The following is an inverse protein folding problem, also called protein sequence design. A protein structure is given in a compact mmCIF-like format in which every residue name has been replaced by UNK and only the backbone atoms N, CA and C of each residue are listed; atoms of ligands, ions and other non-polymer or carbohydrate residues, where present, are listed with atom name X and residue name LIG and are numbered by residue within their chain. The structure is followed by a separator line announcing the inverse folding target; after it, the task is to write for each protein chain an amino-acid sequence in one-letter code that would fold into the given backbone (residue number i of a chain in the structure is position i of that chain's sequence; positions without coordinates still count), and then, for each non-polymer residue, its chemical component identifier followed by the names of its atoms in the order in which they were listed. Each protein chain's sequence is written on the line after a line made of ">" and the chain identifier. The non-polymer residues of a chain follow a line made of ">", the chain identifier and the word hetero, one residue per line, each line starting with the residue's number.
data_IF_822000457135
#
_entry.id   IF_822000457135
#
_cell.length_a   1.000
_cell.length_b   1.000
_cell.length_c   1.000
_cell.angle_alpha   90.00
_cell.angle_beta   90.00
_cell.angle_gamma   90.00
#
_symmetry.space_group_name_H-M   'P 1'
#
loop_
_entity.id
_entity.type
_entity.pdbx_description
1 polymer ?
#
# COMPACT_ATOMS: atom_id res chain seq x y z
N UNK A 1 -13.91 -5.97 -19.46
CA UNK A 1 -12.42 -5.47 -19.73
C UNK A 1 -11.99 -6.87 -19.76
N UNK A 2 -10.84 -7.36 -20.93
CA UNK A 2 -9.72 -8.39 -20.77
C UNK A 2 -9.17 -8.24 -19.99
N UNK A 3 -8.29 -9.61 -19.71
CA UNK A 3 -7.14 -10.43 -19.33
C UNK A 3 -5.93 -9.58 -19.86
N UNK A 4 -6.40 -9.84 -21.40
CA UNK A 4 -5.08 -8.56 -22.19
C UNK A 4 -4.90 -7.57 -21.78
N UNK A 5 -5.70 -6.52 -21.21
CA UNK A 5 -4.93 -5.32 -21.25
C UNK A 5 -4.52 -5.50 -20.25
N UNK A 6 -4.32 -6.45 -19.10
CA UNK A 6 -3.45 -5.85 -17.67
C UNK A 6 -1.85 -6.72 -17.97
N UNK A 7 -2.11 -7.95 -18.96
CA UNK A 7 -0.67 -8.19 -18.96
C UNK A 7 -0.36 -7.30 -19.73
N UNK A 8 -0.35 -6.78 -20.49
CA UNK A 8 0.11 -5.35 -21.44
C UNK A 8 0.86 -4.29 -20.12
N UNK A 9 0.38 -4.05 -19.74
CA UNK A 9 0.75 -2.92 -18.45
C UNK A 9 1.56 -3.84 -17.80
N UNK A 10 1.23 -5.18 -17.26
CA UNK A 10 2.16 -5.45 -15.81
C UNK A 10 3.36 -6.26 -16.45
N UNK A 11 3.39 -7.00 -17.69
CA UNK A 11 4.18 -8.05 -18.22
C UNK A 11 4.19 -9.50 -17.70
N UNK A 12 4.99 -10.03 -18.56
CA UNK A 12 4.31 -11.76 -17.87
C UNK A 12 6.16 -11.92 -17.59
N UNK A 13 6.19 -11.63 -16.33
CA UNK A 13 7.37 -11.95 -15.06
C UNK A 13 7.52 -12.93 -15.45
N UNK A 14 8.73 -13.32 -15.29
CA UNK A 14 9.02 -14.85 -14.93
C UNK A 14 8.68 -15.02 -13.20
N UNK A 15 8.93 -16.34 -12.49
CA UNK A 15 8.31 -16.30 -10.89
C UNK A 15 9.42 -15.80 -10.17
N UNK A 16 11.10 -15.77 -10.63
CA UNK A 16 11.82 -15.04 -10.02
C UNK A 16 12.20 -13.08 -10.03
N UNK A 17 10.99 -12.64 -10.92
CA UNK A 17 11.04 -11.66 -11.12
C UNK A 17 9.59 -10.83 -10.93
N UNK A 18 8.77 -11.48 -9.91
CA UNK A 18 7.22 -11.45 -9.56
C UNK A 18 6.94 -9.90 -8.64
N UNK A 19 6.74 -9.31 -8.42
CA UNK A 19 6.64 -8.02 -7.44
C UNK A 19 6.07 -8.88 -6.30
N UNK A 20 6.35 -7.95 -4.66
CA UNK A 20 6.08 -9.04 -3.53
C UNK A 20 5.27 -7.98 -3.10
N UNK A 21 3.95 -8.45 -2.62
CA UNK A 21 2.91 -7.74 -1.93
C UNK A 21 2.46 -7.90 -1.22
N UNK A 22 2.10 -7.29 0.05
CA UNK A 22 1.41 -7.09 1.21
C UNK A 22 0.23 -7.63 0.94
N UNK A 23 -0.46 -7.80 1.23
CA UNK A 23 -1.99 -7.89 1.68
C UNK A 23 -2.54 -7.98 2.94
N UNK A 24 -3.48 -7.47 2.85
CA UNK A 24 -4.30 -7.47 4.24
C UNK A 24 -5.30 -9.08 3.95
N UNK A 25 -5.00 -10.05 4.92
CA UNK A 25 -5.05 -11.43 4.61
C UNK A 25 -6.55 -11.86 4.19
N UNK A 26 -7.48 -10.97 4.70
CA UNK A 26 -8.77 -11.08 4.44
C UNK A 26 -9.36 -11.10 3.04
N UNK A 27 -8.43 -10.12 2.33
CA UNK A 27 -8.60 -10.11 0.89
C UNK A 27 -8.83 -11.10 0.25
N UNK A 28 -7.41 -12.42 0.14
CA UNK A 28 -7.63 -13.48 -0.16
C UNK A 28 -8.32 -14.47 0.00
N UNK A 29 -9.09 -14.47 0.50
CA UNK A 29 -10.54 -14.97 1.40
C UNK A 29 -10.03 -16.24 2.93
N UNK A 30 -8.66 -15.74 3.42
CA UNK A 30 -8.49 -16.44 4.20
C UNK A 30 -9.35 -15.81 5.63
N UNK A 31 -10.01 -16.13 6.43
CA UNK A 31 -10.71 -16.48 7.74
C UNK A 31 -10.26 -15.69 8.76
N UNK A 32 -9.85 -14.57 8.92
CA UNK A 32 -9.08 -13.88 9.48
C UNK A 32 -9.95 -12.85 10.43
N UNK A 33 -11.07 -12.70 9.68
CA UNK A 33 -11.73 -11.46 10.50
C UNK A 33 -11.99 -11.43 11.60
N UNK A 34 -12.48 -10.52 12.22
CA UNK A 34 -13.54 -10.42 14.08
C UNK A 34 -14.54 -11.68 13.94
N UNK A 35 -15.42 -11.39 12.82
CA UNK A 35 -16.88 -12.76 12.70
C UNK A 35 -16.16 -14.07 12.29
N UNK A 36 -14.89 -14.19 12.32
CA UNK A 36 -14.67 -15.63 11.94
C UNK A 36 -14.67 -15.78 9.83
N UNK A 37 -15.02 -14.60 8.96
CA UNK A 37 -14.91 -14.83 7.77
C UNK A 37 -13.81 -13.89 7.34
N UNK A 38 -13.85 -13.67 6.10
CA UNK A 38 -12.99 -13.10 4.85
C UNK A 38 -14.22 -11.40 4.30
N UNK A 39 -12.78 -11.21 3.27
CA UNK A 39 -13.34 -10.17 2.72
C UNK A 39 -12.68 -10.54 0.82
N UNK A 40 -13.02 -11.58 0.75
CA UNK A 40 -12.03 -12.29 -0.86
C UNK A 40 -12.77 -11.41 -1.64
N UNK A 41 -11.44 -10.49 -2.53
CA UNK A 41 -11.83 -9.34 -3.11
C UNK A 41 -11.28 -10.02 -4.53
N UNK A 42 -12.32 -10.25 -5.70
CA UNK A 42 -11.53 -11.40 -6.81
C UNK A 42 -10.80 -10.41 -7.64
N UNK A 43 -10.58 -8.85 -7.74
CA UNK A 43 -8.94 -8.50 -8.75
C UNK A 43 -7.91 -9.11 -8.20
N UNK A 44 -7.87 -8.97 -6.50
CA UNK A 44 -6.96 -9.10 -5.95
C UNK A 44 -6.48 -10.67 -6.08
N UNK A 45 -7.58 -11.67 -5.62
CA UNK A 45 -6.96 -12.87 -5.57
C UNK A 45 -6.96 -13.62 -7.22
N UNK A 46 -7.86 -13.45 -8.04
CA UNK A 46 -7.92 -13.64 -9.70
C UNK A 46 -7.05 -12.86 -10.56
N UNK A 47 -7.28 -11.86 -10.10
CA UNK A 47 -6.59 -11.27 -11.18
C UNK A 47 -4.69 -10.36 -10.73
N UNK A 48 -5.25 -10.06 -9.81
CA UNK A 48 -3.57 -9.77 -9.72
C UNK A 48 -2.54 -11.50 -8.63
N UNK A 49 -3.15 -12.20 -8.17
CA UNK A 49 -3.06 -12.90 -7.45
C UNK A 49 -1.66 -14.02 -8.68
N UNK A 50 -2.14 -14.22 -9.85
CA UNK A 50 -1.32 -15.18 -11.05
C UNK A 50 0.25 -14.39 -11.13
N UNK A 51 -0.06 -12.58 -10.55
CA UNK A 51 0.94 -12.04 -11.12
C UNK A 51 2.37 -11.60 -10.24
N UNK A 52 1.69 -11.90 -9.12
CA UNK A 52 2.37 -10.94 -7.48
C UNK A 52 2.78 -12.22 -7.03
N UNK A 53 3.85 -11.87 -5.80
CA UNK A 53 3.62 -13.03 -4.89
C UNK A 53 3.33 -12.31 -3.60
N UNK A 54 2.36 -13.37 -2.93
CA UNK A 54 1.70 -12.55 -1.67
C UNK A 54 2.18 -12.63 -0.36
N UNK A 55 2.58 -11.39 0.52
CA UNK A 55 2.74 -10.90 2.12
C UNK A 55 1.42 -11.20 3.23
N UNK A 56 1.43 -12.26 3.08
CA UNK A 56 -0.03 -12.01 4.12
C UNK A 56 -0.04 -11.40 5.36
N UNK A 57 -0.43 -10.28 5.30
CA UNK A 57 -0.55 -9.23 7.13
C UNK A 57 -2.09 -9.47 7.88
N UNK A 58 -1.72 -9.75 8.26
CA UNK A 58 -3.36 -9.45 9.25
C UNK A 58 -3.22 -8.95 10.78
N UNK A 59 -2.82 -7.79 10.74
CA UNK A 59 -2.48 -6.60 11.74
C UNK A 59 -2.88 -7.80 13.63
N UNK A 60 -4.51 -7.83 13.66
CA UNK A 60 -5.28 -7.90 14.83
C UNK A 60 -4.55 -9.08 14.91
N UNK A 61 -4.99 -10.45 14.07
CA UNK A 61 -4.52 -11.65 14.34
C UNK A 61 -2.73 -12.24 14.93
N UNK A 62 -1.96 -11.32 14.14
CA UNK A 62 -0.48 -11.07 14.81
C UNK A 62 -0.44 -9.99 16.12
N UNK A 63 -1.07 -9.59 16.49
CA UNK A 63 -1.15 -8.82 17.87
C UNK A 63 -1.83 -9.81 19.16
N UNK A 64 -2.45 -10.94 18.44
CA UNK A 64 -2.36 -12.30 19.15
C UNK A 64 -4.16 -11.86 19.69
N UNK A 65 -5.21 -11.50 18.92
CA UNK A 65 -6.05 -11.58 19.00
C UNK A 65 -7.29 -12.22 18.58
N UNK A 66 -6.54 -13.66 17.96
CA UNK A 66 -7.54 -14.70 17.39
C UNK A 66 -8.15 -14.56 16.12
N UNK A 67 -9.59 -15.35 16.04
CA UNK A 67 -10.38 -15.37 15.09
C UNK A 67 -11.42 -16.49 15.44
N UNK A 68 -12.56 -16.03 15.41
CA UNK A 68 -13.32 -14.94 15.50
C UNK A 68 -12.39 -14.24 17.08
N UNK A 69 -13.05 -12.91 17.22
CA UNK A 69 -13.20 -11.93 17.91
C UNK A 69 -13.67 -10.99 18.40
N UNK A 70 -13.83 -10.15 19.53
CA UNK A 70 -14.96 -9.10 19.84
C UNK A 70 -14.19 -7.92 18.66
N UNK A 71 -15.13 -7.00 18.34
CA UNK A 71 -14.68 -5.86 17.58
C UNK A 71 -13.58 -5.22 17.91
N UNK A 72 -12.61 -4.28 17.48
CA UNK A 72 -11.86 -3.08 18.19
C UNK A 72 -12.28 -1.68 17.44
N UNK A 73 -12.55 -0.62 18.36
CA UNK A 73 -12.24 0.52 17.69
C UNK A 73 -11.57 1.62 18.18
N UNK A 74 -11.58 2.61 17.18
CA UNK A 74 -10.49 3.57 17.47
C UNK A 74 -11.82 4.48 18.27
N UNK A 75 -10.95 4.96 19.25
CA UNK A 75 -11.47 6.20 20.21
C UNK A 75 -10.58 7.40 19.84
N UNK A 76 -11.43 8.63 19.81
CA UNK A 76 -10.51 9.79 19.74
C UNK A 76 -10.14 10.21 21.14
N UNK A 77 -8.76 10.93 21.11
CA UNK A 77 -8.41 11.39 21.95
C UNK A 77 -8.47 12.86 22.28
N UNK A 78 -7.89 14.12 22.78
CA UNK A 78 -7.39 15.27 22.47
C UNK A 78 -7.28 15.53 21.25
N UNK A 79 -6.26 14.26 20.58
CA UNK A 79 -5.71 14.83 19.14
C UNK A 79 -6.27 13.42 18.27
N UNK A 80 -7.52 13.98 17.53
CA UNK A 80 -7.87 13.20 16.76
C UNK A 80 -7.11 12.40 15.57
N UNK A 81 -5.71 13.16 15.19
CA UNK A 81 -4.58 12.19 14.89
C UNK A 81 -3.99 10.99 15.75
N UNK A 82 -3.93 10.96 16.94
CA UNK A 82 -3.60 9.79 17.37
C UNK A 82 -4.87 9.37 18.59
N UNK A 83 -5.99 8.39 17.67
CA UNK A 83 -7.02 7.63 18.60
C UNK A 83 -6.19 6.74 18.94
N UNK A 84 -7.22 6.27 20.33
CA UNK A 84 -6.96 4.86 20.92
C UNK A 84 -7.72 3.88 20.45
N UNK A 85 -6.42 2.63 20.26
CA UNK A 85 -7.08 1.39 19.62
C UNK A 85 -7.74 0.48 20.77
N UNK A 86 -9.09 0.17 21.05
CA UNK A 86 -9.74 -0.39 22.16
C UNK A 86 -10.81 -1.71 21.61
N UNK A 87 -10.11 -2.69 22.36
CA UNK A 87 -11.02 -3.95 22.59
C UNK A 87 -11.66 -4.11 24.14
N UNK A 88 -12.63 -3.77 24.01
CA UNK A 88 -13.24 -3.51 25.29
C UNK A 88 -12.93 -2.16 26.02
N UNK A 89 -12.41 -2.80 26.89
CA UNK A 89 -11.98 -1.64 27.95
C UNK A 89 -10.40 -1.79 27.89
N UNK A 90 -9.83 -2.42 27.21
CA UNK A 90 -8.49 -2.75 26.89
C UNK A 90 -7.43 -1.81 25.42
N UNK A 91 -6.68 -1.29 26.41
CA UNK A 91 -6.09 0.08 25.33
C UNK A 91 -4.84 -0.82 24.64
N UNK A 92 -4.95 -1.36 23.48
CA UNK A 92 -4.67 -1.88 22.40
C UNK A 92 -3.25 -0.58 21.59
N UNK A 93 -3.42 0.07 22.13
CA UNK A 93 -2.61 1.06 21.16
C UNK A 93 -1.14 1.29 20.56
N UNK A 94 -0.40 1.40 22.14
CA UNK A 94 1.10 0.48 22.51
C UNK A 94 1.38 -0.99 21.87
N UNK A 95 0.55 -1.53 22.07
CA UNK A 95 0.94 -3.08 21.28
C UNK A 95 0.76 -3.35 19.89
N UNK A 96 0.10 -2.54 19.41
CA UNK A 96 -0.27 -2.26 17.94
C UNK A 96 0.83 -1.67 17.07
N UNK A 97 0.91 -0.12 17.66
CA UNK A 97 2.30 0.18 17.24
C UNK A 97 3.56 -0.30 17.17
N UNK A 98 3.63 -0.60 17.71
CA UNK A 98 5.24 -2.02 18.39
C UNK A 98 4.87 -2.73 17.06
N UNK A 99 4.42 -3.53 17.08
CA UNK A 99 4.04 -4.76 16.31
C UNK A 99 3.77 -3.80 14.36
N UNK A 100 3.48 -2.76 14.30
CA UNK A 100 3.44 -2.16 12.98
C UNK A 100 4.96 -1.82 12.70
N UNK A 101 5.31 -1.00 13.65
CA UNK A 101 6.87 -0.86 13.49
C UNK A 101 8.00 -2.31 13.17
N UNK A 102 7.45 -2.94 14.06
CA UNK A 102 8.48 -4.40 14.15
C UNK A 102 8.03 -4.99 12.53
N UNK A 103 6.88 -4.90 12.09
CA UNK A 103 6.33 -5.49 10.73
C UNK A 103 6.96 -4.93 9.47
N UNK A 104 6.55 -3.49 10.13
CA UNK A 104 6.63 -2.79 8.86
C UNK A 104 8.66 -3.25 8.52
N UNK A 105 9.06 -2.97 9.45
CA UNK A 105 11.06 -3.02 9.37
C UNK A 105 10.92 -4.81 8.74
N UNK A 106 10.17 -5.89 8.97
CA UNK A 106 10.25 -6.99 8.01
C UNK A 106 10.04 -7.34 6.81
N UNK A 107 8.79 -6.19 6.70
CA UNK A 107 8.22 -5.93 5.16
C UNK A 107 9.26 -5.19 4.22
N UNK A 108 9.85 -4.50 5.27
CA UNK A 108 11.16 -3.66 4.40
C UNK A 108 12.29 -4.56 4.22
N UNK A 109 12.74 -5.42 4.83
CA UNK A 109 13.77 -6.42 4.65
C UNK A 109 13.46 -7.37 3.47
N UNK A 110 12.18 -7.59 3.57
CA UNK A 110 11.69 -8.38 2.05
C UNK A 110 11.49 -7.48 0.64
N UNK A 111 11.59 -6.20 0.92
CA UNK A 111 11.97 -6.04 -0.58
C UNK A 111 10.29 -5.94 -1.29
N UNK A 112 9.23 -5.31 -0.30
CA UNK A 112 7.86 -5.72 -1.23
C UNK A 112 7.85 -4.34 -1.94
N UNK A 113 6.96 -4.21 -2.99
CA UNK A 113 7.00 -3.27 -4.29
C UNK A 113 5.17 -2.63 -3.75
N UNK A 114 4.45 -3.29 -2.70
CA UNK A 114 3.16 -2.69 -2.73
C UNK A 114 2.28 -3.06 -1.52
N UNK A 115 1.44 -2.38 -0.85
CA UNK A 115 0.80 -2.83 0.23
C UNK A 115 -0.73 -2.83 -0.64
N UNK A 116 -1.74 -3.68 -0.36
CA UNK A 116 -3.19 -3.76 -0.55
C UNK A 116 -3.70 -4.20 0.88
N UNK A 117 -4.25 -2.95 1.53
CA UNK A 117 -4.33 -2.60 2.66
C UNK A 117 -6.15 -3.31 2.73
N UNK A 118 -6.77 -4.14 3.78
CA UNK A 118 -8.29 -3.72 4.07
C UNK A 118 -8.95 -2.38 4.71
N UNK A 119 -9.94 -1.51 3.63
CA UNK A 119 -10.61 -0.29 3.96
C UNK A 119 -11.07 -0.66 5.49
N UNK A 120 -11.33 0.65 5.86
CA UNK A 120 -11.86 0.69 6.93
C UNK A 120 -12.17 0.41 7.97
N UNK A 121 -10.71 -0.59 8.74
CA UNK A 121 -10.13 -1.24 9.64
C UNK A 121 -9.50 -0.67 10.59
N UNK A 122 -9.70 -0.71 11.51
CA UNK A 122 -9.28 -0.03 12.78
C UNK A 122 -7.94 -0.10 12.74
N UNK A 123 -7.09 -1.13 12.33
CA UNK A 123 -5.98 -1.51 12.23
C UNK A 123 -5.35 -0.98 10.62
N UNK A 124 -6.27 -1.27 9.61
CA UNK A 124 -5.68 -1.70 8.47
C UNK A 124 -5.89 -0.16 7.60
N UNK A 125 -7.08 0.04 7.91
CA UNK A 125 -7.52 1.09 7.63
C UNK A 125 -6.96 2.41 6.46
N UNK A 126 -6.80 2.79 5.38
CA UNK A 126 -6.01 4.11 5.33
C UNK A 126 -6.89 5.02 5.49
N UNK A 127 -8.47 5.22 5.44
CA UNK A 127 -9.16 6.16 5.63
C UNK A 127 -10.61 5.31 6.05
N UNK A 128 -11.69 6.80 6.15
CA UNK A 128 -12.79 6.23 6.98
C UNK A 128 -12.84 4.66 7.76
N UNK A 129 -12.20 4.75 8.87
CA UNK A 129 -12.20 3.66 9.92
C UNK A 129 -13.13 4.70 10.36
N UNK A 130 -14.05 3.66 11.22
CA UNK A 130 -14.70 3.89 12.45
C UNK A 130 -13.55 4.79 13.68
N UNK A 131 -14.58 6.19 14.08
CA UNK A 131 -13.84 6.76 15.20
C UNK A 131 -14.88 7.09 16.48
N UNK A 132 -15.15 6.39 17.50
CA UNK A 132 -15.41 7.27 18.40
C UNK A 132 -15.11 8.21 19.33
N UNK A 133 -16.21 9.38 19.53
CA UNK A 133 -15.81 10.68 19.99
C UNK A 133 -15.98 10.46 21.78
N UNK A 134 -15.75 10.93 22.18
CA UNK A 134 -16.01 11.40 23.87
C UNK A 134 -17.69 11.65 24.01
N UNK A 135 -18.27 11.97 23.25
CA UNK A 135 -19.70 12.03 23.44
C UNK A 135 -20.71 10.90 22.24
N UNK A 136 -19.71 9.70 22.59
CA UNK A 136 -20.36 8.78 22.06
C UNK A 136 -20.53 8.54 20.29
N UNK A 137 -20.30 9.99 19.86
CA UNK A 137 -20.99 10.26 18.17
C UNK A 137 -19.69 8.82 17.36
N UNK A 138 -19.88 8.66 16.26
CA UNK A 138 -19.28 7.81 15.52
C UNK A 138 -18.77 8.58 14.09
N UNK A 139 -18.14 8.66 13.63
CA UNK A 139 -17.25 9.04 12.66
C UNK A 139 -16.40 8.35 11.64
N UNK A 140 -16.55 8.69 10.70
CA UNK A 140 -15.81 7.97 9.47
C UNK A 140 -14.91 8.74 8.94
N UNK A 141 -13.74 9.03 9.44
CA UNK A 141 -12.31 10.12 9.52
C UNK A 141 -11.33 9.27 10.00
N UNK A 142 -11.39 7.93 10.85
CA UNK A 142 -10.06 7.21 11.23
C UNK A 142 -9.26 7.07 10.15
N UNK A 143 -8.16 6.74 10.67
CA UNK A 143 -7.04 5.91 10.25
C UNK A 143 -6.53 4.59 10.81
N UNK A 144 -6.25 3.50 10.63
CA UNK A 144 -6.30 2.38 11.34
C UNK A 144 -4.40 2.37 12.15
N UNK A 145 -4.13 2.12 13.08
CA UNK A 145 -2.97 2.36 13.88
C UNK A 145 -1.76 1.82 12.64
N UNK A 146 -2.19 0.87 12.60
CA UNK A 146 -1.02 -0.16 11.64
C UNK A 146 -0.83 0.78 10.27
N UNK A 147 -1.69 1.12 9.77
CA UNK A 147 -2.19 2.08 8.71
C UNK A 147 -1.08 3.36 8.75
N UNK A 148 -1.36 4.16 9.43
CA UNK A 148 -1.17 5.57 9.80
C UNK A 148 0.67 4.73 10.21
N UNK A 149 1.12 3.96 11.05
CA UNK A 149 2.44 3.78 10.75
C UNK A 149 2.99 3.53 10.06
N UNK A 150 2.27 2.70 8.63
CA UNK A 150 2.99 2.36 7.57
C UNK A 150 3.01 3.33 6.84
N UNK A 151 2.35 4.30 6.87
CA UNK A 151 2.37 6.18 5.95
C UNK A 151 3.39 6.95 6.44
N UNK A 152 3.30 6.87 7.94
CA UNK A 152 4.39 7.79 8.33
C UNK A 152 5.73 7.12 7.98
N UNK A 153 6.38 5.61 7.96
CA UNK A 153 7.51 5.15 8.14
C UNK A 153 7.54 4.89 6.69
N UNK A 154 6.91 4.89 5.71
CA UNK A 154 6.89 3.93 3.98
C UNK A 154 5.89 5.27 3.24
N UNK A 155 6.56 6.13 2.94
CA UNK A 155 5.33 6.95 2.16
C UNK A 155 5.46 7.19 0.70
N UNK A 156 6.93 6.32 0.24
CA UNK A 156 7.20 5.82 -1.52
C UNK A 156 5.78 4.64 -1.78
N UNK A 157 5.87 3.38 -0.43
CA UNK A 157 5.61 2.66 -0.93
C UNK A 157 3.94 2.97 -1.29
N UNK A 158 3.86 2.21 -2.90
CA UNK A 158 2.46 1.97 -3.19
C UNK A 158 1.38 1.56 -2.53
N UNK A 159 0.62 1.97 -2.02
CA UNK A 159 -0.36 1.76 -1.12
C UNK A 159 -1.57 1.88 -1.26
N UNK A 160 -2.95 1.30 -1.39
CA UNK A 160 -4.36 1.52 -1.54
C UNK A 160 -5.02 0.48 -0.47
N UNK A 161 -6.08 0.68 -0.45
CA UNK A 161 -7.55 -0.39 -0.32
C UNK A 161 -8.67 -0.77 -1.19
N UNK A 162 -9.28 -1.67 -0.84
CA UNK A 162 -10.17 -2.43 -1.69
C UNK A 162 -10.76 -1.37 -2.28
N UNK A 163 -11.57 -0.50 -2.43
CA UNK A 163 -12.25 0.82 -2.50
C UNK A 163 -11.83 1.46 -3.75
N UNK A 164 -10.04 1.50 -3.98
CA UNK A 164 -10.14 1.87 -5.10
C UNK A 164 -10.41 0.90 -6.35
N UNK A 165 -10.57 -0.61 -6.05
CA UNK A 165 -10.86 -1.66 -6.72
C UNK A 165 -11.93 -1.81 -7.68
N UNK A 166 -12.85 -1.05 -6.83
CA UNK A 166 -14.36 -0.88 -7.28
C UNK A 166 -14.48 0.01 -8.22
N UNK A 167 -13.74 0.47 -8.93
CA UNK A 167 -13.38 1.40 -10.33
C UNK A 167 -12.72 0.54 -11.09
N UNK A 168 -12.93 -0.21 -11.79
CA UNK A 168 -12.30 -0.94 -12.77
C UNK A 168 -10.60 -0.46 -13.05
N UNK A 169 -10.79 1.29 -13.89
CA UNK A 169 -9.37 1.92 -14.23
C UNK A 169 -8.60 2.47 -12.92
N UNK A 170 -9.59 2.76 -12.04
CA UNK A 170 -8.17 2.92 -10.66
C UNK A 170 -7.52 1.66 -10.54
N UNK A 171 -8.49 0.62 -10.21
CA UNK A 171 -7.79 -1.00 -9.65
C UNK A 171 -6.87 -1.17 -10.81
N UNK A 172 -6.39 -1.17 -12.24
CA UNK A 172 -5.80 -0.40 -13.29
C UNK A 172 -4.55 0.14 -12.70
N UNK A 173 -4.93 0.90 -12.64
CA UNK A 173 -3.73 2.55 -12.02
C UNK A 173 -2.55 2.08 -11.23
N UNK A 174 -4.03 1.43 -10.11
CA UNK A 174 -2.95 0.70 -8.47
C UNK A 174 -2.02 -0.33 -9.37
N UNK A 175 -2.25 -1.17 -9.91
CA UNK A 175 -1.92 -1.99 -9.70
C UNK A 175 -0.45 -1.85 -11.11
N UNK A 176 -0.56 -0.90 -11.97
CA UNK A 176 0.53 -0.32 -12.25
C UNK A 176 1.01 0.04 -11.34
N UNK A 177 1.03 0.90 -10.77
CA UNK A 177 2.29 1.61 -9.66
C UNK A 177 3.24 0.79 -8.84
N UNK A 178 2.33 -0.49 -8.10
CA UNK A 178 2.97 -1.73 -7.74
C UNK A 178 4.07 -2.32 -8.99
N UNK A 179 3.85 -2.48 -10.35
CA UNK A 179 4.61 -2.86 -11.18
C UNK A 179 5.71 -1.87 -11.70
N UNK A 180 5.50 -0.50 -12.03
CA UNK A 180 6.72 0.14 -11.89
C UNK A 180 7.90 0.67 -10.72
N UNK A 181 6.79 0.53 -9.75
CA UNK A 181 8.18 0.45 -8.36
C UNK A 181 8.45 -0.70 -8.16
N UNK A 182 8.13 -1.47 -8.72
CA UNK A 182 8.81 -3.24 -8.68
C UNK A 182 10.13 -2.82 -10.15
N UNK A 183 9.74 -2.48 -11.52
CA UNK A 183 10.47 -2.43 -12.49
C UNK A 183 11.60 -1.51 -11.82
N UNK A 184 11.37 -0.01 -11.64
CA UNK A 184 12.59 0.74 -11.24
C UNK A 184 13.52 -0.16 -9.66
N UNK A 185 12.83 -0.76 -8.81
CA UNK A 185 13.84 -1.11 -7.53
C UNK A 185 14.62 -2.27 -8.35
N UNK A 186 14.41 -2.94 -9.31
CA UNK A 186 15.09 -4.17 -10.22
C UNK A 186 15.99 -3.67 -10.88
N UNK A 187 15.42 -2.54 -11.45
CA UNK A 187 16.13 -2.09 -12.34
C UNK A 187 16.73 -0.41 -12.75
N UNK A 188 16.83 -0.03 -11.79
CA UNK A 188 17.73 1.45 -11.47
C UNK A 188 18.25 1.32 -9.87
N UNK A 189 18.62 0.41 -10.07
CA UNK A 189 20.12 0.54 -9.18
C UNK A 189 21.39 1.35 -9.06
N UNK A 190 21.80 1.59 -10.49
CA UNK A 190 22.58 2.47 -10.65
C UNK A 190 22.47 3.66 -11.83
N UNK A 191 23.65 4.59 -12.08
CA UNK A 191 23.14 5.35 -12.59
C UNK A 191 22.35 5.42 -14.02
N UNK A 192 23.03 4.14 -14.89
CA UNK A 192 22.97 3.93 -15.80
C UNK A 192 21.34 2.82 -16.12
N UNK A 193 21.20 2.24 -15.24
CA UNK A 193 19.81 1.85 -14.98
C UNK A 193 18.92 2.44 -14.76
N UNK A 194 19.15 3.64 -13.76
CA UNK A 194 17.95 5.07 -13.78
C UNK A 194 18.21 5.39 -15.00
N UNK A 195 18.81 6.03 -15.72
CA UNK A 195 18.86 6.29 -17.08
C UNK A 195 18.03 5.48 -18.32
N UNK A 196 18.28 4.16 -18.04
CA UNK A 196 17.42 3.33 -19.17
C UNK A 196 16.04 3.46 -19.14
N UNK A 197 16.10 2.82 -17.22
CA UNK A 197 14.13 2.85 -16.13
C UNK A 197 13.72 4.21 -16.97
N UNK A 198 14.15 5.55 -16.93
CA UNK A 198 13.36 6.62 -17.08
C UNK A 198 13.05 6.26 -19.29
N UNK A 199 14.07 6.28 -19.99
CA UNK A 199 13.92 6.46 -21.17
C UNK A 199 12.71 5.38 -21.67
N UNK A 200 13.05 4.10 -20.91
CA UNK A 200 11.90 3.30 -20.89
C UNK A 200 10.05 3.40 -21.07
N UNK A 201 10.22 4.54 -19.63
CA UNK A 201 9.21 4.86 -18.95
C UNK A 201 8.52 6.04 -18.70
N UNK A 202 8.98 6.71 -19.84
CA UNK A 202 9.11 8.39 -20.17
C UNK A 202 7.43 8.62 -20.39
N UNK A 203 7.07 7.86 -21.39
CA UNK A 203 5.83 8.09 -21.87
C UNK A 203 4.71 7.93 -20.85
N UNK A 204 5.09 6.83 -20.83
CA UNK A 204 4.13 6.40 -19.23
C UNK A 204 4.14 6.91 -18.31
N UNK A 205 4.78 7.59 -17.79
CA UNK A 205 4.68 8.65 -16.65
C UNK A 205 4.14 9.82 -17.14
N UNK A 206 4.75 10.27 -18.35
CA UNK A 206 3.97 11.99 -18.65
C UNK A 206 2.44 11.41 -18.69
N UNK A 207 2.07 10.37 -19.42
CA UNK A 207 0.63 9.89 -19.20
C UNK A 207 -0.04 10.00 -17.90
N UNK A 208 0.67 9.58 -17.11
CA UNK A 208 0.21 9.56 -15.51
C UNK A 208 0.21 11.09 -14.89
N UNK A 209 1.18 11.94 -15.00
CA UNK A 209 1.80 12.91 -14.46
C UNK A 209 1.93 13.60 -15.70
N UNK A 210 1.80 14.67 -16.35
CA UNK A 210 2.76 15.26 -17.20
C UNK A 210 3.73 16.28 -16.57
N UNK A 211 3.42 17.07 -15.22
CA UNK A 211 3.82 17.59 -13.90
C UNK A 211 5.54 16.83 -13.84
N UNK A 212 5.22 15.67 -13.84
CA UNK A 212 6.42 14.86 -13.15
C UNK A 212 7.37 15.09 -13.95
N UNK A 213 7.42 15.02 -15.28
CA UNK A 213 8.30 14.57 -16.03
C UNK A 213 9.77 15.89 -16.24
N UNK A 214 9.16 17.34 -16.31
CA UNK A 214 10.53 17.89 -15.50
C UNK A 214 11.16 17.98 -14.54
N UNK A 215 10.24 17.78 -13.24
CA UNK A 215 10.95 17.10 -12.08
C UNK A 215 11.84 15.74 -12.11
N UNK A 216 11.20 14.59 -12.64
CA UNK A 216 12.33 14.04 -12.71
C UNK A 216 13.34 13.72 -13.46
N UNK A 217 13.69 14.68 -14.79
CA UNK A 217 14.56 15.01 -15.67
C UNK A 217 15.75 15.74 -14.58
N UNK A 218 15.19 16.35 -13.87
CA UNK A 218 16.04 17.87 -13.00
C UNK A 218 16.58 17.11 -12.18
N UNK A 219 15.69 15.84 -11.24
CA UNK A 219 16.79 14.70 -10.80
C UNK A 219 18.05 13.71 -11.32
N UNK A 220 17.54 13.53 -12.88
CA UNK A 220 18.35 13.06 -13.63
C UNK A 220 19.67 13.62 -13.50
N UNK A 221 19.67 15.17 -13.96
CA UNK A 221 20.78 16.34 -14.24
C UNK A 221 21.28 16.44 -13.09
N UNK A 222 20.93 16.18 -11.65
CA UNK A 222 20.96 16.88 -10.16
C UNK A 222 22.71 16.36 -10.39
N UNK A 223 23.35 17.23 -9.34
CA UNK A 223 24.62 16.71 -8.67
C UNK A 223 24.54 16.14 -7.75
N UNK A 224 25.87 15.41 -7.23
CA UNK A 224 25.69 14.42 -5.82
C UNK A 224 25.37 12.94 -5.94
N UNK A 225 25.83 11.74 -4.85
CA UNK A 225 25.63 10.72 -4.68
C UNK A 225 24.75 10.08 -5.68
N UNK A 226 24.79 9.12 -6.39
CA UNK A 226 23.89 7.95 -7.09
C UNK A 226 23.16 7.52 -6.33
N UNK A 227 23.20 7.49 -5.03
CA UNK A 227 22.19 6.89 -4.02
C UNK A 227 21.05 7.49 -3.99
N UNK A 228 21.43 9.06 -3.30
CA UNK A 228 20.83 9.51 -3.40
C UNK A 228 19.87 10.29 -4.46
N UNK A 229 20.24 10.34 -5.61
CA UNK A 229 19.42 10.54 -6.55
C UNK A 229 18.37 9.85 -7.29
N UNK A 230 18.99 8.52 -7.05
CA UNK A 230 17.65 7.57 -7.21
C UNK A 230 16.50 7.39 -6.02
N UNK A 231 17.24 7.63 -4.87
CA UNK A 231 16.03 8.46 -3.63
C UNK A 231 15.01 8.90 -4.70
N UNK A 232 15.59 9.94 -4.66
CA UNK A 232 14.82 11.47 -4.79
C UNK A 232 13.88 11.10 -5.91
N UNK A 233 14.82 10.30 -7.18
CA UNK A 233 13.58 9.52 -8.59
C UNK A 233 12.86 9.00 -8.20
N UNK A 234 12.87 8.11 -7.13
CA UNK A 234 11.81 7.00 -6.77
C UNK A 234 10.65 7.69 -5.87
N UNK A 235 10.94 8.40 -4.72
CA UNK A 235 9.77 9.44 -4.44
C UNK A 235 9.09 10.37 -4.98
N UNK A 236 9.30 10.55 -6.21
CA UNK A 236 8.89 11.77 -7.32
C UNK A 236 7.97 10.86 -8.14
N UNK A 237 9.11 9.66 -8.90
CA UNK A 237 7.71 8.17 -9.25
C UNK A 237 6.60 7.93 -8.27
N UNK A 238 6.57 7.51 -7.59
CA UNK A 238 5.83 7.35 -6.70
C UNK A 238 4.69 8.43 -6.69
N UNK A 239 4.96 9.21 -6.33
CA UNK A 239 3.93 10.55 -6.31
C UNK A 239 2.94 10.80 -7.60
N UNK A 240 3.96 10.92 -8.72
CA UNK A 240 3.42 10.26 -9.70
C UNK A 240 2.42 9.52 -10.25
N UNK A 241 2.51 8.17 -9.52
CA UNK A 241 1.70 7.07 -9.85
C UNK A 241 0.74 6.82 -8.45
N UNK A 242 0.85 7.60 -7.27
CA UNK A 242 -0.27 7.68 -6.62
C UNK A 242 -1.54 8.37 -6.90
N UNK A 243 -1.67 9.58 -7.73
CA UNK A 243 -2.88 10.13 -8.18
C UNK A 243 -3.48 9.21 -8.88
N UNK A 244 -5.02 9.71 -8.87
CA UNK A 244 -5.58 8.98 -10.10
C UNK A 244 -5.46 9.86 -11.52
N UNK A 245 -5.69 9.07 -12.61
CA UNK A 245 -5.54 9.59 -13.65
C UNK A 245 -6.80 10.77 -13.38
N UNK A 246 -6.65 11.96 -14.18
CA UNK A 246 -8.14 13.06 -14.29
C UNK A 246 -8.70 12.41 -15.49
N UNK A 247 -9.98 12.39 -15.17
CA UNK A 247 -11.13 11.94 -16.38
C UNK A 247 -10.73 12.84 -17.55
#
# INVERSE_FOLDING_TARGET
>A
MTFASIDHLVGSGTPASRPRVAVSSCLLGINVRYDGGHRREAFVADVLGPRVDWIRVCPEVEIGLGTPRDPIDLHATGDPRRPKLLHGDRDLTSRMRSFALGRIAELRAREIDGYILKARSPSCGLAHARLVRPDGYVERVGTGIFAQALKESWPELPMFDETDLDIPLVGLARAEWIFVMHRFRVGATDPEGLMRFHGEHEERIGLRDRGALPELRSVLASAGEPSERIRQYARRLSRAFASIPAR
#
